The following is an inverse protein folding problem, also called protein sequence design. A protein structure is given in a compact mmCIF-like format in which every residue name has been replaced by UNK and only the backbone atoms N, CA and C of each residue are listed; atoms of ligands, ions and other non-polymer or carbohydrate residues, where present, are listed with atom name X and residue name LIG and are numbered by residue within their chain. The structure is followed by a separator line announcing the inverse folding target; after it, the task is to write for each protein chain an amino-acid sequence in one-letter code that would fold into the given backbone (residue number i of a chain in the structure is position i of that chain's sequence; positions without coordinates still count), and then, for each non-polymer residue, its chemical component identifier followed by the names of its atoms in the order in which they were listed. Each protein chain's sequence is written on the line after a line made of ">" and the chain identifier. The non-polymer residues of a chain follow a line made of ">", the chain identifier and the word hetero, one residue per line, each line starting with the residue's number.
data_IF_017835088734
#
_entry.id   IF_017835088734
#
_cell.length_a   1.000
_cell.length_b   1.000
_cell.length_c   1.000
_cell.angle_alpha   90.00
_cell.angle_beta   90.00
_cell.angle_gamma   90.00
#
_symmetry.space_group_name_H-M   'P 1'
#
loop_
_entity.id
_entity.type
_entity.pdbx_description
1 polymer ?
#
# COMPACT_ATOMS: atom_id res chain seq x y z
N UNK A 1 -29.96 26.12 4.19
CA UNK A 1 -30.10 25.33 3.20
C UNK A 1 -30.16 24.26 3.95
N UNK A 2 -31.38 23.83 3.25
CA UNK A 2 -32.57 22.44 3.80
C UNK A 2 -31.59 21.39 3.07
N UNK A 3 -30.29 20.53 3.58
CA UNK A 3 -29.90 19.20 2.97
C UNK A 3 -30.68 18.21 2.45
N UNK A 4 -30.96 18.12 1.06
CA UNK A 4 -32.08 16.92 0.41
C UNK A 4 -31.36 15.39 0.83
N UNK A 5 -32.77 14.80 1.56
CA UNK A 5 -32.55 13.50 2.38
C UNK A 5 -32.57 12.87 0.68
N UNK A 6 -31.80 11.57 0.54
CA UNK A 6 -31.31 10.41 -0.65
C UNK A 6 -32.41 9.77 -0.59
N UNK A 7 -33.48 9.47 0.32
CA UNK A 7 -34.36 8.61 0.63
C UNK A 7 -35.72 8.65 -0.15
N UNK A 8 -35.58 8.36 -1.55
CA UNK A 8 -36.55 8.62 -2.15
C UNK A 8 -38.03 7.72 -2.26
N UNK A 9 -37.89 7.31 -1.03
CA UNK A 9 -39.24 7.15 -0.51
C UNK A 9 -40.46 7.05 0.88
N UNK A 10 -39.47 8.67 1.23
CA UNK A 10 -39.66 9.05 2.10
C UNK A 10 -40.30 10.37 2.28
N UNK A 11 -41.78 9.85 3.01
CA UNK A 11 -42.79 10.84 3.01
C UNK A 11 -43.45 11.79 4.13
N UNK A 12 -42.13 12.12 4.68
CA UNK A 12 -41.94 13.39 5.35
C UNK A 12 -42.09 14.67 4.79
N UNK A 13 -42.45 15.78 5.40
CA UNK A 13 -42.25 17.39 4.99
C UNK A 13 -41.28 17.70 5.69
N UNK A 14 -40.07 17.52 6.23
CA UNK A 14 -38.98 18.14 7.11
C UNK A 14 -38.02 16.86 7.51
N UNK A 15 -36.85 17.27 7.51
CA UNK A 15 -36.07 16.26 8.15
C UNK A 15 -36.08 16.19 9.66
N UNK A 16 -36.14 16.93 10.23
CA UNK A 16 -35.83 17.27 11.72
C UNK A 16 -36.68 16.17 12.51
N UNK A 17 -36.54 15.39 13.11
CA UNK A 17 -36.55 13.91 13.83
C UNK A 17 -36.55 12.59 13.38
N UNK A 18 -36.15 12.74 12.01
CA UNK A 18 -36.07 11.19 11.28
C UNK A 18 -34.70 10.13 11.55
N UNK A 19 -35.26 9.51 12.61
CA UNK A 19 -34.32 8.21 13.55
C UNK A 19 -33.42 7.54 12.29
N UNK A 20 -33.04 8.18 11.11
CA UNK A 20 -32.44 7.47 9.86
C UNK A 20 -31.08 8.18 10.46
N UNK A 21 -30.03 7.68 11.13
CA UNK A 21 -28.63 8.03 11.05
C UNK A 21 -27.88 8.21 9.46
N UNK A 22 -27.69 9.34 9.08
CA UNK A 22 -26.77 9.81 8.59
C UNK A 22 -25.82 8.62 8.04
N UNK A 23 -25.55 8.29 6.86
CA UNK A 23 -24.76 7.04 6.44
C UNK A 23 -23.19 7.47 7.16
N UNK A 24 -22.87 6.84 8.48
CA UNK A 24 -21.42 7.29 9.18
C UNK A 24 -19.97 7.13 8.37
N UNK A 25 -19.52 8.57 7.89
CA UNK A 25 -18.22 7.53 7.25
C UNK A 25 -17.33 6.64 7.50
N UNK A 26 -17.49 5.97 7.07
CA UNK A 26 -16.34 4.65 7.41
C UNK A 26 -15.01 5.04 7.11
N UNK A 27 -14.73 6.55 7.06
CA UNK A 27 -13.57 6.55 7.31
C UNK A 27 -12.93 6.78 8.59
N UNK A 28 -12.01 6.41 9.06
CA UNK A 28 -11.21 6.07 10.35
C UNK A 28 -10.77 7.48 10.93
N UNK A 29 -10.93 8.10 11.78
CA UNK A 29 -9.96 9.35 12.54
C UNK A 29 -8.40 8.58 12.87
N UNK A 30 -7.39 9.37 12.35
CA UNK A 30 -6.53 9.14 12.96
C UNK A 30 -5.81 9.24 14.46
N UNK A 31 -4.85 8.52 15.14
CA UNK A 31 -4.64 8.61 16.47
C UNK A 31 -4.07 10.10 16.27
N UNK A 32 -4.82 10.71 17.37
CA UNK A 32 -3.93 12.42 17.89
C UNK A 32 -3.03 12.65 17.78
N UNK A 33 -2.35 12.07 18.16
CA UNK A 33 -0.86 11.99 18.52
C UNK A 33 -0.02 11.89 16.76
N UNK A 34 -0.75 11.48 15.60
CA UNK A 34 -0.31 11.34 14.31
C UNK A 34 -0.46 12.55 13.37
N UNK A 35 0.40 12.93 12.55
CA UNK A 35 0.34 13.88 11.62
C UNK A 35 0.61 13.62 10.50
N UNK A 36 0.19 12.81 9.51
CA UNK A 36 -0.02 12.09 8.33
C UNK A 36 0.17 12.81 7.13
N UNK A 37 0.60 13.54 6.21
CA UNK A 37 0.48 14.20 5.04
C UNK A 37 0.06 13.56 3.84
N UNK A 38 0.12 12.32 3.37
CA UNK A 38 0.03 12.08 2.32
C UNK A 38 0.01 10.15 2.64
N UNK A 39 -1.02 9.04 2.48
CA UNK A 39 -1.43 7.87 2.62
C UNK A 39 -1.43 7.87 0.92
N UNK A 40 -0.44 6.61 0.81
CA UNK A 40 -0.03 5.84 -0.77
C UNK A 40 -0.47 4.56 -0.63
N UNK A 41 -1.30 4.01 -1.34
CA UNK A 41 -1.77 2.70 -1.46
C UNK A 41 -0.71 1.85 -2.75
N UNK A 42 -0.25 0.40 -2.41
CA UNK A 42 0.34 -0.04 -2.75
C UNK A 42 -0.71 -1.56 -3.46
N UNK A 43 -1.19 -1.67 -4.78
CA UNK A 43 -1.64 -2.64 -5.04
C UNK A 43 -1.70 -3.54 -5.97
N UNK A 44 -1.96 -4.79 -5.94
CA UNK A 44 -1.68 -5.68 -7.11
C UNK A 44 -2.93 -6.80 -7.44
N UNK A 45 -3.66 -6.52 -8.43
CA UNK A 45 -4.65 -7.64 -8.57
C UNK A 45 -4.40 -9.15 -8.15
N UNK A 46 -3.00 -9.46 -8.24
CA UNK A 46 -3.10 -10.89 -7.89
C UNK A 46 -2.05 -10.78 -6.40
N UNK A 47 -1.94 -12.21 -5.61
CA UNK A 47 -0.36 -12.40 -5.18
C UNK A 47 0.42 -12.64 -5.59
N UNK A 48 1.37 -12.46 -5.06
CA UNK A 48 2.77 -13.53 -5.75
C UNK A 48 4.19 -12.43 -6.64
N UNK A 49 3.13 -11.00 -6.77
CA UNK A 49 3.87 -10.13 -7.29
C UNK A 49 5.36 -9.74 -6.86
N UNK A 50 5.54 -9.62 -6.11
CA UNK A 50 6.18 -8.59 -5.21
C UNK A 50 6.02 -7.20 -4.37
N UNK A 51 4.60 -7.17 -4.48
CA UNK A 51 3.92 -5.67 -3.85
C UNK A 51 4.83 -5.42 -3.13
N UNK A 52 4.99 -5.89 -1.88
CA UNK A 52 5.47 -5.82 -0.62
C UNK A 52 7.10 -4.87 -0.89
N UNK A 53 7.33 -5.36 -1.73
CA UNK A 53 8.74 -5.36 -2.27
C UNK A 53 8.59 -4.01 -2.84
N UNK A 54 8.03 -3.87 -3.66
CA UNK A 54 7.69 -2.33 -4.62
C UNK A 54 7.35 -1.47 -3.21
N UNK A 55 6.26 -2.20 -2.07
CA UNK A 55 5.96 -0.90 -1.32
C UNK A 55 7.24 -0.53 -0.72
N UNK A 56 8.11 -0.86 0.34
CA UNK A 56 9.64 -1.43 0.88
C UNK A 56 10.34 -0.42 -0.40
N UNK A 57 11.00 -0.79 -1.83
CA UNK A 57 11.64 0.25 -2.37
C UNK A 57 10.96 1.82 -2.39
N UNK A 58 9.70 1.63 -2.77
CA UNK A 58 9.29 3.15 -2.93
C UNK A 58 9.06 4.12 -1.60
N UNK A 59 9.24 3.32 -0.75
CA UNK A 59 10.01 3.82 1.03
C UNK A 59 10.78 4.21 1.48
N UNK A 60 11.67 3.55 0.71
CA UNK A 60 12.91 4.06 0.76
C UNK A 60 13.69 4.58 0.07
N UNK A 61 13.01 5.16 -1.69
CA UNK A 61 13.37 6.17 -2.41
C UNK A 61 13.14 7.24 -1.95
N UNK A 62 11.87 7.45 -0.91
CA UNK A 62 11.64 8.44 -0.36
C UNK A 62 12.09 9.40 1.20
N UNK A 63 12.18 8.09 1.44
CA UNK A 63 13.47 8.40 3.09
C UNK A 63 14.69 8.86 2.40
N UNK A 64 15.20 7.91 1.31
CA UNK A 64 16.59 8.79 0.95
C UNK A 64 16.64 10.24 0.00
N UNK A 65 15.47 10.78 0.17
CA UNK A 65 15.07 12.20 -0.80
C UNK A 65 14.94 12.93 1.04
N UNK A 66 15.08 12.43 2.12
CA UNK A 66 15.07 12.65 3.11
C UNK A 66 13.63 13.35 3.84
N UNK A 67 12.49 12.93 3.13
CA UNK A 67 11.34 12.27 3.78
C UNK A 67 11.15 11.43 4.76
N UNK A 68 10.08 12.09 6.39
CA UNK A 68 9.86 11.30 7.34
C UNK A 68 8.62 10.26 6.70
N UNK A 69 9.00 8.84 6.83
CA UNK A 69 8.06 7.45 6.00
C UNK A 69 7.50 6.80 6.86
N UNK A 70 6.39 6.32 6.56
CA UNK A 70 5.80 4.91 7.18
C UNK A 70 5.48 4.19 6.46
N UNK A 71 5.59 2.99 7.02
CA UNK A 71 5.19 1.65 6.21
C UNK A 71 4.21 1.01 7.11
N UNK A 72 2.64 0.61 6.11
CA UNK A 72 1.60 0.37 6.84
C UNK A 72 1.43 -0.93 6.59
N UNK A 73 1.74 -2.22 7.19
CA UNK A 73 2.01 -3.70 5.95
C UNK A 73 -0.13 -4.12 6.58
N UNK A 74 -0.86 -3.82 5.51
CA UNK A 74 -2.22 -4.25 5.48
C UNK A 74 -2.38 -5.50 4.63
N UNK A 75 -1.37 -6.60 4.60
CA UNK A 75 -1.50 -7.65 3.86
C UNK A 75 -1.55 -8.67 5.08
N UNK A 76 -2.32 -8.69 5.91
CA UNK A 76 -2.71 -9.11 7.44
C UNK A 76 -1.88 -10.69 7.00
N UNK A 77 -2.37 -11.61 6.11
CA UNK A 77 -2.51 -13.00 5.48
C UNK A 77 -1.17 -13.14 5.14
N UNK A 78 -0.20 -12.23 4.92
CA UNK A 78 1.21 -12.64 4.32
C UNK A 78 2.31 -11.69 4.55
N UNK A 79 1.69 -11.09 5.76
CA UNK A 79 2.57 -9.90 6.57
C UNK A 79 4.31 -10.56 6.68
N UNK A 80 5.27 -9.70 5.46
CA UNK A 80 6.47 -9.89 4.75
C UNK A 80 7.25 -8.24 5.15
N UNK A 81 6.99 -7.13 5.36
CA UNK A 81 7.56 -5.58 5.34
C UNK A 81 8.62 -6.21 6.60
N UNK A 82 8.18 -6.78 8.19
CA UNK A 82 9.03 -6.83 9.12
C UNK A 82 10.27 -7.43 9.15
N UNK A 83 9.99 -8.72 8.72
CA UNK A 83 10.97 -9.69 7.99
C UNK A 83 11.96 -8.74 6.97
N UNK A 84 12.15 -8.61 6.02
CA UNK A 84 12.59 -7.89 4.91
C UNK A 84 13.48 -6.76 5.62
N UNK A 85 13.01 -5.55 6.64
CA UNK A 85 13.88 -5.18 7.14
C UNK A 85 14.30 -5.37 8.25
N UNK A 86 14.55 -6.69 8.73
CA UNK A 86 14.68 -7.62 9.90
C UNK A 86 14.59 -6.89 10.98
N UNK A 87 13.32 -6.38 11.44
CA UNK A 87 12.75 -6.04 12.36
C UNK A 87 12.40 -7.42 12.81
N UNK A 88 13.13 -7.44 14.37
CA UNK A 88 12.93 -7.97 15.85
C UNK A 88 11.85 -7.18 16.84
N UNK A 89 11.35 -8.15 17.40
CA UNK A 89 10.43 -8.54 18.75
C UNK A 89 9.41 -7.55 18.41
N UNK A 90 8.21 -7.06 19.55
CA UNK A 90 7.13 -6.41 19.10
C UNK A 90 6.75 -4.98 19.38
N UNK A 91 6.08 -4.71 19.02
CA UNK A 91 5.55 -2.85 18.88
C UNK A 91 4.72 -2.96 20.55
N UNK A 92 5.80 -1.93 21.04
CA UNK A 92 4.95 -1.21 22.18
C UNK A 92 3.48 -0.56 22.61
N UNK A 93 2.88 -1.18 23.06
CA UNK A 93 1.55 0.00 23.61
C UNK A 93 1.38 0.86 24.80
N UNK A 94 1.04 2.50 24.86
CA UNK A 94 1.22 3.13 26.13
C UNK A 94 -0.46 3.02 26.24
N UNK A 95 -0.57 3.99 26.89
CA UNK A 95 -2.10 4.56 27.35
C UNK A 95 -2.76 5.53 26.43
N UNK A 96 -1.49 6.24 25.31
CA UNK A 96 -2.49 7.06 24.22
C UNK A 96 -2.38 5.81 23.01
N UNK A 97 -1.64 4.64 22.86
CA UNK A 97 -1.51 4.06 21.77
C UNK A 97 -0.51 3.22 21.45
N UNK A 98 -0.27 2.35 20.07
CA UNK A 98 0.77 1.32 19.74
C UNK A 98 2.37 2.83 18.75
N UNK A 99 3.34 2.24 19.32
CA UNK A 99 4.24 2.64 18.66
C UNK A 99 4.41 1.74 17.54
N UNK A 100 4.99 2.11 16.00
CA UNK A 100 5.83 1.39 15.09
C UNK A 100 7.01 1.45 15.30
N UNK A 101 7.43 0.34 14.70
CA UNK A 101 8.58 -0.25 15.05
C UNK A 101 9.22 0.59 14.14
N UNK A 102 10.79 1.54 14.07
CA UNK A 102 11.29 1.85 13.55
C UNK A 102 12.60 0.79 12.66
N UNK A 103 13.02 1.06 11.26
CA UNK A 103 14.20 0.74 10.43
C UNK A 103 14.86 1.00 10.62
N UNK A 104 16.49 0.50 9.96
CA UNK A 104 17.96 1.12 10.21
C UNK A 104 17.96 2.35 9.77
N UNK A 105 17.09 2.46 8.15
CA UNK A 105 17.11 3.97 7.31
C UNK A 105 15.98 4.82 7.79
N UNK A 106 15.41 4.43 9.29
CA UNK A 106 14.13 5.78 10.14
C UNK A 106 12.73 5.38 9.34
N UNK A 107 12.31 4.09 8.46
CA UNK A 107 11.38 4.66 7.98
C UNK A 107 10.27 3.11 9.54
N UNK A 108 9.17 4.48 9.78
CA UNK A 108 8.57 3.73 11.00
C UNK A 108 7.40 2.41 10.05
N UNK A 109 7.39 1.10 11.04
CA UNK A 109 6.98 0.40 10.27
C UNK A 109 5.90 -0.62 11.30
N UNK A 110 4.72 -0.05 10.76
CA UNK A 110 3.79 -1.55 11.56
C UNK A 110 2.90 -2.61 10.85
N UNK A 111 2.58 -3.70 11.45
CA UNK A 111 2.32 -4.51 10.84
C UNK A 111 1.54 -5.51 11.95
N UNK A 112 1.04 -6.74 11.35
CA UNK A 112 -0.09 -7.44 11.95
C UNK A 112 0.79 -8.62 12.69
N UNK A 113 2.19 -8.73 12.61
CA UNK A 113 3.10 -9.49 12.75
C UNK A 113 4.34 -9.17 14.24
N UNK A 114 3.96 -7.82 13.91
CA UNK A 114 4.42 -7.11 15.57
C UNK A 114 3.83 -6.88 16.92
N UNK A 115 3.01 -7.55 16.56
CA UNK A 115 1.37 -7.53 17.60
C UNK A 115 1.26 -8.97 17.86
N UNK A 116 2.09 -9.91 17.07
CA UNK A 116 1.79 -11.21 17.87
C UNK A 116 2.75 -11.75 18.54
N UNK A 117 2.68 -12.99 19.48
CA UNK A 117 3.66 -13.43 20.36
C UNK A 117 4.82 -14.29 19.29
N UNK A 118 4.22 -14.74 18.17
CA UNK A 118 5.41 -15.71 17.36
C UNK A 118 5.07 -15.48 15.69
N UNK A 119 6.29 -15.41 15.25
CA UNK A 119 6.19 -14.94 13.82
C UNK A 119 5.46 -15.61 12.91
N UNK A 120 5.46 -17.19 13.36
CA UNK A 120 5.18 -18.47 12.72
C UNK A 120 3.37 -18.90 12.94
N UNK A 121 2.54 -17.71 14.07
CA UNK A 121 1.41 -17.81 14.65
C UNK A 121 0.55 -17.20 12.89
N UNK A 122 -0.60 -18.41 12.80
CA UNK A 122 -1.01 -18.17 11.79
C UNK A 122 -2.42 -17.32 11.88
N UNK A 123 -2.54 -16.66 10.84
CA UNK A 123 -3.52 -15.49 11.47
C UNK A 123 -4.63 -15.85 10.69
N UNK A 124 -5.64 -16.67 11.30
CA UNK A 124 -6.83 -17.01 10.63
C UNK A 124 -8.29 -16.49 11.07
N UNK A 125 -7.45 -15.03 10.38
CA UNK A 125 -9.14 -13.92 10.87
C UNK A 125 -10.17 -14.14 9.04
N UNK A 126 -11.21 -14.00 9.65
CA UNK A 126 -12.53 -13.57 8.36
C UNK A 126 -11.98 -11.77 8.09
N UNK A 127 -12.48 -11.67 6.78
CA UNK A 127 -12.67 -10.23 6.16
C UNK A 127 -13.03 -9.25 6.99
N UNK A 128 -14.03 -9.17 7.68
CA UNK A 128 -14.14 -8.45 8.79
C UNK A 128 -13.57 -7.55 9.99
N UNK A 129 -12.44 -8.46 10.08
CA UNK A 129 -11.61 -8.67 11.40
C UNK A 129 -10.60 -7.84 10.68
N UNK A 130 -9.87 -8.34 9.80
CA UNK A 130 -9.09 -7.99 8.97
C UNK A 130 -8.90 -6.49 8.56
N UNK A 131 -9.94 -5.85 8.38
CA UNK A 131 -10.52 -4.17 8.24
C UNK A 131 -10.58 -4.18 8.81
N UNK A 132 -11.00 -4.25 10.05
CA UNK A 132 -11.11 -3.48 11.95
C UNK A 132 -9.49 -3.30 12.25
N UNK A 133 -8.30 -4.59 11.39
CA UNK A 133 -7.20 -4.24 11.92
C UNK A 133 -6.63 -3.24 11.24
N UNK A 134 -7.00 -3.08 10.04
CA UNK A 134 -6.58 -1.82 9.29
C UNK A 134 -6.81 -0.78 9.59
N UNK A 135 -8.19 -0.37 10.22
CA UNK A 135 -8.70 0.94 10.81
C UNK A 135 -7.94 1.10 12.03
N UNK A 136 -7.72 0.10 13.01
CA UNK A 136 -7.11 0.02 14.60
C UNK A 136 -5.26 0.02 14.33
N UNK A 137 -5.05 0.03 12.73
CA UNK A 137 -3.62 0.74 12.71
C UNK A 137 -3.65 2.23 12.10
N UNK A 138 -4.52 2.42 11.80
CA UNK A 138 -4.92 3.66 11.27
C UNK A 138 -5.18 5.04 12.77
N UNK A 139 -6.07 3.98 13.57
CA UNK A 139 -6.58 5.19 14.57
C UNK A 139 -5.64 5.01 15.57
N UNK A 140 -5.12 3.70 16.15
CA UNK A 140 -4.32 3.37 17.48
C UNK A 140 -3.25 3.67 17.61
N UNK A 141 -2.76 3.40 16.03
CA UNK A 141 -0.67 3.74 15.96
C UNK A 141 -0.72 5.19 16.18
N UNK A 142 0.67 5.24 16.75
CA UNK A 142 1.21 6.88 16.90
C UNK A 142 2.32 6.99 16.17
N UNK A 143 1.62 7.24 14.76
CA UNK A 143 2.23 7.33 14.15
C UNK A 143 3.89 8.67 13.89
N UNK A 144 3.53 9.60 14.19
CA UNK A 144 3.93 10.65 14.60
C UNK A 144 3.99 11.53 13.13
N UNK A 145 4.75 12.74 13.13
CA UNK A 145 4.84 13.26 12.13
C UNK A 145 5.43 12.70 10.64
N UNK A 146 4.19 12.39 9.60
CA UNK A 146 5.59 11.66 8.82
C UNK A 146 4.65 12.44 7.41
N UNK A 147 5.80 12.57 6.21
CA UNK A 147 5.27 13.10 5.04
C UNK A 147 4.94 12.19 4.05
N UNK A 148 4.83 10.66 4.31
CA UNK A 148 4.58 9.07 3.38
C UNK A 148 4.08 8.95 4.75
N UNK A 149 2.49 7.81 4.53
CA UNK A 149 2.83 6.80 4.74
C UNK A 149 2.13 6.10 3.40
N UNK A 150 3.28 4.74 3.56
CA UNK A 150 2.86 3.61 2.42
C UNK A 150 1.97 2.39 2.67
N UNK A 151 0.62 2.44 1.92
CA UNK A 151 0.02 0.86 2.70
C UNK A 151 0.52 -0.23 1.73
N UNK A 152 1.34 -1.01 2.48
CA UNK A 152 0.90 -2.63 1.31
C UNK A 152 -0.10 -2.80 1.64
N UNK A 153 -1.18 -2.69 0.51
CA UNK A 153 -2.26 -3.64 -0.01
C UNK A 153 -2.68 -4.93 0.50
N UNK A 154 -3.75 -5.34 0.67
CA UNK A 154 -3.69 -7.02 0.62
C UNK A 154 -3.98 -7.39 -0.83
N UNK A 155 -4.08 -8.37 -1.32
CA UNK A 155 -3.96 -8.16 -2.78
C UNK A 155 -4.80 -8.77 -3.44
N UNK A 156 -5.33 -8.50 -4.79
CA UNK A 156 -6.64 -9.11 -5.55
C UNK A 156 -7.73 -7.70 -5.24
N UNK A 157 -9.20 -7.81 -5.48
CA UNK A 157 -9.37 -6.55 -5.77
C UNK A 157 -11.02 -6.96 -4.76
N UNK A 158 -10.70 -7.59 -3.81
CA UNK A 158 -12.25 -8.10 -3.16
C UNK A 158 -12.68 -7.20 -1.87
N UNK A 159 -13.34 -7.66 -0.74
CA UNK A 159 -13.99 -7.50 0.05
C UNK A 159 -12.47 -6.38 0.87
N UNK A 160 -11.28 -7.22 1.05
CA UNK A 160 -10.67 -6.54 2.39
C UNK A 160 -9.80 -5.17 1.70
N UNK A 161 -9.39 -5.02 0.35
CA UNK A 161 -8.80 -4.08 -0.48
C UNK A 161 -9.43 -2.99 -0.35
N UNK A 162 -11.07 -3.23 -0.74
CA UNK A 162 -12.29 -2.14 -0.48
C UNK A 162 -12.64 -1.60 0.45
N UNK A 163 -12.47 -2.28 1.65
CA UNK A 163 -12.69 -1.97 3.49
C UNK A 163 -11.46 -0.96 3.21
N UNK A 164 -10.87 -1.58 3.02
CA UNK A 164 -9.35 -0.36 3.73
C UNK A 164 -9.17 0.96 3.02
N UNK A 165 -9.45 0.84 1.25
CA UNK A 165 -9.54 2.22 0.48
C UNK A 165 -10.76 3.21 1.21
N UNK A 166 -12.04 2.28 2.08
CA UNK A 166 -13.30 3.48 2.43
C UNK A 166 -12.53 3.78 3.87
N UNK A 167 -11.74 3.45 4.50
CA UNK A 167 -11.25 3.33 5.60
C UNK A 167 -10.25 4.05 6.10
N UNK A 168 -9.51 4.49 5.26
CA UNK A 168 -8.10 5.37 4.94
C UNK A 168 -8.40 6.50 4.40
N UNK A 169 -7.52 7.62 4.49
CA UNK A 169 -7.49 8.50 3.62
C UNK A 169 -6.77 8.35 2.20
N UNK A 170 -6.52 7.42 1.66
CA UNK A 170 -5.77 7.36 0.43
C UNK A 170 -6.01 8.19 -0.53
N UNK A 171 -4.58 8.86 -0.95
CA UNK A 171 -4.85 9.97 -1.49
C UNK A 171 -4.57 9.51 -3.34
N UNK A 172 -3.94 8.13 -3.53
CA UNK A 172 -3.12 7.64 -4.94
C UNK A 172 -2.74 6.43 -4.32
N UNK A 173 -3.03 5.76 -5.87
CA UNK A 173 -1.96 3.85 -5.29
C UNK A 173 -1.40 4.26 -6.44
N UNK A 174 -0.38 3.35 -6.31
CA UNK A 174 0.65 2.45 -7.07
C UNK A 174 0.08 0.91 -7.77
N UNK A 175 0.14 0.63 -8.64
CA UNK A 175 -0.04 -0.75 -9.08
C UNK A 175 0.89 -1.73 -9.42
N UNK A 176 1.44 -2.62 -8.79
CA UNK A 176 2.10 -3.63 -8.76
C UNK A 176 1.76 -4.57 -9.61
N UNK A 177 2.46 -4.95 -10.58
CA UNK A 177 2.31 -6.43 -12.09
C UNK A 177 3.34 -6.81 -12.11
N UNK A 178 3.28 -8.24 -12.63
CA UNK A 178 4.40 -8.88 -13.19
C UNK A 178 3.97 -9.16 -15.00
N UNK A 179 4.71 -9.54 -15.81
CA UNK A 179 4.35 -9.37 -17.21
C UNK A 179 4.18 -11.20 -17.63
N UNK A 180 3.05 -11.32 -17.02
CA UNK A 180 2.50 -12.81 -17.02
C UNK A 180 1.06 -12.87 -17.50
N UNK A 181 0.83 -13.55 -18.42
CA UNK A 181 -0.65 -13.78 -19.16
C UNK A 181 -1.83 -12.88 -18.51
N UNK A 182 -2.54 -12.48 -18.77
CA UNK A 182 -3.69 -11.97 -18.32
C UNK A 182 -3.24 -10.46 -17.51
N UNK A 183 -2.17 -9.88 -17.85
CA UNK A 183 -1.76 -8.72 -17.10
C UNK A 183 -2.82 -7.65 -17.12
N UNK A 184 -3.23 -7.46 -18.61
CA UNK A 184 -3.80 -6.30 -19.28
C UNK A 184 -5.77 -6.65 -18.03
N UNK A 185 -5.55 -7.82 -17.94
CA UNK A 185 -7.00 -8.08 -17.03
C UNK A 185 -6.61 -7.38 -15.82
N UNK A 186 -5.80 -8.04 -14.90
CA UNK A 186 -5.62 -7.66 -13.65
C UNK A 186 -5.19 -6.49 -13.60
N UNK A 187 -4.36 -5.72 -14.24
CA UNK A 187 -4.04 -4.11 -14.17
C UNK A 187 -5.50 -3.33 -14.57
N UNK A 188 -6.38 -3.84 -15.36
CA UNK A 188 -7.74 -2.76 -15.65
C UNK A 188 -8.58 -3.43 -13.87
N UNK A 189 -8.78 -4.54 -13.63
CA UNK A 189 -9.19 -4.71 -11.89
C UNK A 189 -8.54 -3.83 -11.09
N UNK A 190 -7.63 -3.73 -11.34
CA UNK A 190 -7.03 -2.70 -10.08
C UNK A 190 -7.32 -1.54 -10.56
N UNK A 191 -7.01 -0.71 -11.64
CA UNK A 191 -7.16 0.44 -11.74
C UNK A 191 -8.60 0.64 -11.64
N UNK A 192 -9.68 -0.11 -12.23
CA UNK A 192 -11.07 0.23 -11.75
C UNK A 192 -11.52 0.25 -10.74
N UNK A 193 -11.17 -0.28 -9.86
CA UNK A 193 -11.02 -0.54 -8.19
C UNK A 193 -10.56 0.59 -7.16
N UNK A 194 -9.49 1.25 -7.84
CA UNK A 194 -9.14 2.63 -7.70
C UNK A 194 -10.21 3.85 -7.87
N UNK A 195 -10.58 3.38 -9.36
CA UNK A 195 -11.13 4.64 -9.71
C UNK A 195 -12.58 4.91 -9.40
N UNK A 196 -13.53 3.76 -9.27
CA UNK A 196 -14.58 2.94 -8.27
C UNK A 196 -14.55 4.34 -7.10
N UNK A 197 -13.52 4.13 -6.20
CA UNK A 197 -13.09 4.88 -4.88
C UNK A 197 -12.71 6.09 -5.16
N UNK A 198 -12.59 6.37 -6.19
CA UNK A 198 -12.17 7.94 -6.51
C UNK A 198 -10.77 8.24 -6.37
N UNK A 199 -9.86 7.87 -6.41
CA UNK A 199 -8.62 7.18 -5.94
C UNK A 199 -7.85 7.49 -7.34
N UNK A 200 -6.87 8.07 -7.34
CA UNK A 200 -6.26 8.49 -8.49
C UNK A 200 -5.06 7.47 -8.54
N UNK A 201 -5.01 6.97 -9.85
CA UNK A 201 -3.97 5.69 -10.12
C UNK A 201 -2.19 6.48 -10.34
N UNK A 202 -1.31 6.24 -9.63
CA UNK A 202 -0.26 7.24 -9.99
C UNK A 202 0.80 6.69 -10.89
N UNK A 203 0.56 5.83 -10.96
CA UNK A 203 1.79 4.48 -11.92
C UNK A 203 1.46 2.86 -11.31
N UNK A 204 2.10 2.44 -12.67
CA UNK A 204 2.34 1.28 -12.52
C UNK A 204 3.71 0.78 -12.65
N UNK A 205 4.31 -0.15 -12.09
CA UNK A 205 5.20 -0.72 -11.69
C UNK A 205 4.88 -2.01 -11.64
N UNK A 206 6.05 -2.31 -12.73
CA UNK A 206 6.23 -4.04 -13.37
C UNK A 206 7.47 -4.84 -13.05
N UNK A 207 7.46 -5.42 -11.91
CA UNK A 207 8.18 -6.44 -11.63
C UNK A 207 8.21 -7.36 -12.35
N UNK A 208 9.28 -7.94 -12.01
CA UNK A 208 10.01 -9.47 -12.33
C UNK A 208 10.21 -9.19 -13.72
N UNK A 209 9.73 -8.05 -14.82
CA UNK A 209 10.08 -7.95 -15.88
C UNK A 209 11.17 -8.39 -16.77
N UNK A 210 12.16 -8.68 -16.61
CA UNK A 210 13.43 -9.65 -17.69
C UNK A 210 14.52 -9.86 -16.27
N UNK A 211 14.93 -10.53 -16.50
CA UNK A 211 16.14 -11.11 -15.72
C UNK A 211 17.63 -10.58 -16.65
N UNK A 212 19.04 -10.07 -16.38
CA UNK A 212 19.80 -9.89 -16.89
C UNK A 212 21.08 -10.49 -17.08
N UNK A 213 21.30 -11.19 -17.91
CA UNK A 213 22.47 -11.89 -18.37
C UNK A 213 23.59 -11.35 -17.35
N UNK A 214 24.48 -12.42 -16.14
CA UNK A 214 25.61 -11.39 -15.62
C UNK A 214 26.76 -11.34 -16.50
N UNK A 215 26.63 -12.47 -17.86
CA UNK A 215 28.20 -12.33 -18.45
C UNK A 215 28.15 -11.49 -19.44
N UNK A 216 26.69 -11.02 -20.38
CA UNK A 216 26.80 -10.17 -21.41
C UNK A 216 25.94 -9.16 -21.21
N UNK A 217 24.94 -8.91 -20.25
CA UNK A 217 24.13 -7.98 -20.04
C UNK A 217 22.73 -7.61 -20.51
N UNK A 218 22.79 -9.02 -21.40
CA UNK A 218 21.66 -9.26 -22.40
C UNK A 218 20.57 -9.39 -21.52
N UNK A 219 18.93 -8.67 -21.66
CA UNK A 219 18.00 -8.27 -21.32
C UNK A 219 17.18 -10.44 -21.42
N UNK A 220 16.80 -11.03 -20.44
CA UNK A 220 16.12 -12.06 -21.20
C UNK A 220 14.48 -12.32 -20.52
N UNK A 221 13.49 -12.26 -21.19
CA UNK A 221 12.13 -12.11 -20.97
C UNK A 221 11.56 -13.06 -20.61
N UNK A 222 11.88 -14.12 -19.45
CA UNK A 222 11.50 -15.28 -19.04
C UNK A 222 10.05 -15.38 -19.20
N UNK A 223 9.25 -14.56 -19.14
CA UNK A 223 7.59 -14.36 -18.83
C UNK A 223 7.11 -13.85 -20.57
N UNK A 224 7.82 -13.46 -21.17
CA UNK A 224 7.28 -13.17 -22.55
C UNK A 224 7.90 -11.36 -22.59
N UNK A 225 6.82 -11.28 -23.72
CA UNK A 225 7.47 -9.66 -24.17
C UNK A 225 6.30 -8.74 -23.19
N UNK A 226 6.64 -7.76 -22.65
CA UNK A 226 5.88 -6.99 -21.95
C UNK A 226 4.91 -5.91 -22.73
N UNK A 227 3.85 -6.10 -22.24
CA UNK A 227 2.82 -4.86 -22.69
C UNK A 227 2.09 -4.20 -21.79
N UNK A 228 2.94 -4.01 -20.49
CA UNK A 228 2.68 -2.61 -20.21
C UNK A 228 2.55 -1.51 -20.27
N UNK A 229 3.58 -1.15 -21.10
CA UNK A 229 3.18 0.44 -22.04
C UNK A 229 2.60 0.84 -22.61
N UNK A 230 1.51 -0.40 -23.39
CA UNK A 230 0.47 -0.11 -24.08
C UNK A 230 -0.71 -0.42 -23.67
N UNK A 231 -0.76 -1.08 -22.23
CA UNK A 231 -1.91 -0.90 -21.24
C UNK A 231 -1.72 0.70 -20.44
N UNK A 232 -0.63 1.06 -19.89
CA UNK A 232 -0.44 2.14 -19.44
C UNK A 232 -0.92 3.30 -19.96
N UNK A 233 -0.65 3.05 -21.57
CA UNK A 233 -0.71 4.90 -22.67
C UNK A 233 -2.10 4.23 -22.95
N UNK A 234 -3.21 3.19 -22.41
CA UNK A 234 -4.62 3.42 -22.72
C UNK A 234 -5.42 3.66 -21.13
N UNK A 235 -4.62 3.06 -20.24
CA UNK A 235 -5.13 3.88 -19.10
C UNK A 235 -4.89 5.32 -18.74
N UNK A 236 -4.19 5.91 -19.50
CA UNK A 236 -3.02 7.41 -19.05
C UNK A 236 -2.69 7.47 -18.21
N UNK A 237 -2.04 6.52 -17.50
CA UNK A 237 -1.51 6.33 -16.55
C UNK A 237 0.49 6.02 -16.64
N UNK A 238 1.22 6.63 -16.14
CA UNK A 238 2.80 6.41 -16.37
C UNK A 238 2.93 5.21 -15.36
N UNK A 239 3.86 4.53 -16.22
CA UNK A 239 4.99 3.36 -15.99
C UNK A 239 5.68 3.93 -15.62
N UNK A 240 6.07 3.79 -13.96
CA UNK A 240 7.12 4.15 -13.03
C UNK A 240 8.42 3.29 -12.73
N UNK A 241 8.44 2.37 -13.15
CA UNK A 241 9.52 1.22 -13.53
C UNK A 241 8.84 -0.45 -14.01
N UNK A 242 10.15 -0.98 -14.70
CA UNK A 242 10.16 -1.53 -15.23
C UNK A 242 11.37 -2.70 -14.36
N UNK A 243 11.00 -3.71 -13.30
CA UNK A 243 12.31 -4.32 -12.30
C UNK A 243 12.61 -5.43 -12.64
N UNK A 244 13.82 -5.49 -12.68
CA UNK A 244 14.05 -7.12 -13.19
C UNK A 244 13.98 -7.64 -11.74
N UNK A 245 14.51 -9.14 -12.81
CA UNK A 245 14.30 -10.77 -11.07
C UNK A 245 16.27 -10.50 -11.25
N UNK A 246 16.40 -9.67 -9.65
CA UNK A 246 17.85 -9.02 -9.08
C UNK A 246 17.81 -10.07 -8.01
N UNK A 247 19.15 -10.86 -8.02
CA UNK A 247 19.23 -12.27 -7.12
C UNK A 247 19.56 -11.38 -5.61
N UNK A 248 20.53 -9.96 -5.90
CA UNK A 248 21.07 -9.17 -4.84
C UNK A 248 20.08 -8.82 -3.94
N UNK A 249 19.05 -7.64 -5.14
CA UNK A 249 18.06 -7.34 -4.24
C UNK A 249 17.25 -8.85 -3.39
N UNK A 250 17.00 -9.75 -3.82
CA UNK A 250 16.37 -10.82 -3.16
C UNK A 250 17.14 -11.26 -2.01
N UNK A 251 18.44 -11.10 -2.29
CA UNK A 251 19.38 -11.15 -0.98
C UNK A 251 19.40 -10.92 0.04
N UNK A 252 19.25 -8.96 -0.33
CA UNK A 252 19.33 -8.10 0.71
C UNK A 252 17.52 -8.18 1.21
N UNK A 253 16.55 -8.33 1.03
CA UNK A 253 15.56 -9.05 1.50
C UNK A 253 15.27 -9.55 2.25
N UNK A 254 15.91 -11.43 1.73
CA UNK A 254 15.34 -12.11 2.65
C UNK A 254 16.41 -12.27 3.86
N UNK A 255 17.88 -11.58 3.78
CA UNK A 255 18.45 -11.42 4.80
C UNK A 255 18.28 -10.13 5.70
N UNK A 256 17.26 -9.24 6.00
CA UNK A 256 16.43 -8.10 6.75
C UNK A 256 17.55 -7.16 6.38
N UNK A 257 18.12 -6.86 5.20
CA UNK A 257 19.20 -5.44 5.17
C UNK A 257 18.22 -4.71 3.91
N UNK A 258 16.30 -4.76 3.97
CA UNK A 258 16.15 -4.07 2.89
C UNK A 258 16.37 -2.45 2.83
N UNK A 259 16.77 -2.26 4.30
CA UNK A 259 17.10 -0.73 4.20
C UNK A 259 18.08 -0.40 3.16
N UNK A 260 19.01 -1.06 2.79
CA UNK A 260 20.01 -1.09 2.71
C UNK A 260 20.01 -0.74 0.72
N UNK A 261 18.49 -1.24 0.05
CA UNK A 261 18.22 -1.65 -1.19
C UNK A 261 18.09 0.16 -1.41
N UNK A 262 18.64 0.41 -2.71
CA UNK A 262 18.56 1.84 -3.89
C UNK A 262 18.01 1.15 -4.95
N UNK A 263 16.86 1.13 -5.06
CA UNK A 263 15.83 0.87 -6.39
C UNK A 263 16.01 1.93 -7.21
N UNK A 264 17.33 1.62 -8.34
CA UNK A 264 17.22 2.71 -9.53
C UNK A 264 15.96 2.61 -10.48
N UNK A 265 15.77 1.50 -10.48
CA UNK A 265 14.64 1.04 -11.78
C UNK A 265 12.86 1.72 -11.40
N UNK A 266 13.03 2.07 -10.30
CA UNK A 266 11.64 2.95 -10.00
C UNK A 266 11.62 4.10 -9.68
N UNK A 267 12.89 4.87 -9.75
CA UNK A 267 13.02 6.11 -9.46
C UNK A 267 12.38 7.46 -9.77
N UNK A 268 11.55 6.87 -11.21
CA UNK A 268 10.70 7.82 -11.85
C UNK A 268 9.23 8.00 -10.77
N UNK A 269 9.03 7.33 -9.51
CA UNK A 269 8.05 7.17 -8.98
C UNK A 269 7.92 8.55 -8.01
N UNK A 270 9.33 8.95 -7.78
CA UNK A 270 9.33 10.23 -7.01
C UNK A 270 8.22 11.62 -7.15
N UNK A 271 8.53 11.38 -8.88
CA UNK A 271 8.08 12.81 -9.40
C UNK A 271 6.72 12.87 -9.91
N UNK A 272 5.78 11.53 -9.50
CA UNK A 272 4.39 11.72 -9.27
C UNK A 272 3.53 11.62 -7.74
N UNK A 273 4.73 11.25 -6.59
CA UNK A 273 4.13 11.62 -5.46
C UNK A 273 3.67 12.98 -5.06
N UNK A 274 2.36 13.06 -4.56
CA UNK A 274 1.58 13.96 -4.01
C UNK A 274 3.46 15.00 -3.42
N UNK A 275 3.02 16.54 -3.68
CA UNK A 275 4.34 17.18 -3.05
C UNK A 275 4.12 17.57 -1.24
N UNK A 276 4.91 16.70 -0.71
CA UNK A 276 4.93 17.22 0.86
C UNK A 276 5.35 18.32 1.17
N UNK A 277 4.35 19.41 1.43
CA UNK A 277 4.50 20.99 1.62
C UNK A 277 6.03 21.34 2.61
N UNK A 278 6.65 22.00 2.52
CA UNK A 278 8.25 22.28 3.31
C UNK A 278 7.51 22.73 5.20
#
# INVERSE_FOLDING_TARGET
>A
MAKECSNTSCNKSSCEGCGQKQPQSLMAEPNVFSDVKHVIGVVSGKGGVGKSFVTGSLANLMASKGYKVGIMDADITGPSIPKMYGIKGNAQGSDNGIYPMPTANGIEVMSVNLLLPDEETPVIWRGPVLANMVKQFWSDVIWGELDYLFVDMPPGTGDVPLTVFQSLPIEGVVIDTSPQDLVRMIVKKAYNMADMMKVPVLGIVENYSYVKCPDCGKEIKVFGESHIDEIAAELKVPVLGKMPIDVKLAELADSGLFSKIENEYITAAADVMPKAEA
#
